data_IF_446929531481
#
_entry.id   IF_446929531481
#
_cell.length_a   1.000
_cell.length_b   1.000
_cell.length_c   1.000
_cell.angle_alpha   90.00
_cell.angle_beta   90.00
_cell.angle_gamma   90.00
#
_symmetry.space_group_name_H-M   'P 1'
#
loop_
_entity.id
_entity.type
_entity.pdbx_description
1 polymer ?
#
# COMPACT_ATOMS: atom_id res chain seq x y z
N UNK A 1 25.19 2.17 6.54
CA UNK A 1 25.71 2.66 5.58
C UNK A 1 24.46 2.18 4.17
N UNK A 2 24.51 0.41 4.33
CA UNK A 2 24.17 -0.21 3.16
C UNK A 2 22.82 0.29 3.59
N UNK A 3 21.58 0.87 4.05
CA UNK A 3 20.10 1.18 3.44
C UNK A 3 20.22 2.72 3.05
N UNK A 4 21.31 3.24 2.97
CA UNK A 4 21.57 4.38 2.62
C UNK A 4 21.79 4.29 1.30
N UNK A 5 22.74 3.14 0.73
CA UNK A 5 23.33 3.05 -0.60
C UNK A 5 22.00 2.66 -1.61
N UNK A 6 20.90 1.90 -1.29
CA UNK A 6 19.71 1.32 -1.34
C UNK A 6 18.83 3.08 -1.78
N UNK A 7 18.97 3.66 -0.44
CA UNK A 7 18.06 4.20 0.03
C UNK A 7 18.11 5.51 -1.26
N UNK A 8 18.61 5.80 -2.40
CA UNK A 8 19.43 6.73 -3.02
C UNK A 8 17.90 6.35 -4.50
N UNK A 9 18.22 5.10 -4.74
CA UNK A 9 18.12 4.61 -5.83
C UNK A 9 16.31 4.73 -6.45
N UNK A 10 15.26 5.14 -5.22
CA UNK A 10 14.43 6.01 -5.58
C UNK A 10 14.33 7.15 -5.97
N UNK A 11 15.35 7.38 -5.72
CA UNK A 11 15.20 9.08 -5.98
C UNK A 11 16.10 9.48 -7.42
N UNK A 12 17.27 8.81 -7.76
CA UNK A 12 17.66 8.67 -8.67
C UNK A 12 16.20 8.61 -9.77
N UNK A 13 15.75 7.01 -9.75
CA UNK A 13 14.77 6.53 -10.36
C UNK A 13 13.32 7.95 -10.56
N UNK A 14 13.28 8.55 -9.79
CA UNK A 14 12.43 9.44 -9.47
C UNK A 14 12.68 10.90 -10.21
N UNK A 15 14.12 11.06 -10.11
CA UNK A 15 14.58 12.05 -11.45
C UNK A 15 14.58 11.99 -12.77
N UNK A 16 14.99 10.78 -12.82
CA UNK A 16 14.77 9.92 -14.25
C UNK A 16 13.38 9.74 -14.91
N UNK A 17 12.41 9.30 -14.22
CA UNK A 17 11.02 9.37 -14.47
C UNK A 17 10.43 10.50 -14.70
N UNK A 18 10.80 12.39 -14.26
CA UNK A 18 10.56 13.46 -14.24
C UNK A 18 9.82 13.60 -15.67
N UNK A 19 8.71 13.84 -15.62
CA UNK A 19 7.98 14.49 -16.71
C UNK A 19 7.45 13.09 -17.52
N UNK A 20 7.81 11.96 -16.85
CA UNK A 20 7.18 10.48 -17.64
C UNK A 20 5.39 11.16 -17.36
N UNK A 21 4.79 10.05 -18.03
CA UNK A 21 3.71 9.56 -17.35
C UNK A 21 3.70 8.48 -16.27
N UNK A 22 2.26 8.13 -15.91
CA UNK A 22 2.61 7.48 -15.03
C UNK A 22 1.01 6.27 -14.95
N UNK A 23 0.88 4.89 -14.24
CA UNK A 23 -0.10 4.05 -14.48
C UNK A 23 -1.42 4.50 -14.83
N UNK A 24 -2.16 4.22 -15.11
CA UNK A 24 -3.46 4.57 -15.68
C UNK A 24 -4.57 4.93 -14.29
N UNK A 25 -4.49 4.13 -13.45
CA UNK A 25 -5.30 4.05 -12.21
C UNK A 25 -4.72 5.83 -11.65
N UNK A 26 -3.77 6.02 -11.32
CA UNK A 26 -3.03 6.93 -10.46
C UNK A 26 -3.48 8.18 -10.85
N UNK A 27 -4.22 8.43 -12.67
CA UNK A 27 -4.96 9.47 -12.64
C UNK A 27 -6.12 9.83 -12.35
N UNK A 28 -7.19 8.55 -11.39
CA UNK A 28 -7.96 8.86 -10.67
C UNK A 28 -7.64 9.94 -9.33
N UNK A 29 -6.53 9.44 -8.35
CA UNK A 29 -6.33 10.30 -7.60
C UNK A 29 -6.04 11.37 -7.96
N UNK A 30 -4.73 11.84 -8.98
CA UNK A 30 -4.13 12.25 -9.69
C UNK A 30 -5.65 13.46 -9.71
N UNK A 31 -6.73 13.25 -10.39
CA UNK A 31 -7.54 14.59 -10.79
C UNK A 31 -8.49 15.04 -9.45
N UNK A 32 -8.64 13.87 -8.15
CA UNK A 32 -8.96 14.50 -7.38
C UNK A 32 -7.78 15.59 -6.65
N UNK A 33 -6.68 14.86 -6.41
CA UNK A 33 -5.93 16.10 -6.13
C UNK A 33 -5.74 17.43 -6.85
N UNK A 34 -5.58 17.56 -8.08
CA UNK A 34 -5.96 18.62 -9.20
C UNK A 34 -6.95 19.33 -8.62
N UNK A 35 -8.26 18.72 -8.44
CA UNK A 35 -9.44 19.71 -8.22
C UNK A 35 -9.18 19.76 -7.52
N UNK A 36 -8.87 19.62 -5.83
CA UNK A 36 -8.73 19.86 -4.34
C UNK A 36 -7.65 21.05 -4.43
N UNK A 37 -6.71 20.90 -5.19
CA UNK A 37 -5.47 22.39 -5.29
C UNK A 37 -6.04 23.16 -6.18
N UNK A 38 -6.56 22.96 -7.13
CA UNK A 38 -7.40 24.22 -7.54
C UNK A 38 -8.56 25.01 -6.72
N UNK A 39 -9.15 24.12 -6.08
CA UNK A 39 -9.90 24.98 -4.74
C UNK A 39 -11.52 24.21 -5.66
N UNK A 40 -11.64 23.29 -6.09
CA UNK A 40 -12.57 23.19 -6.98
C UNK A 40 -13.27 21.96 -5.98
N UNK A 41 -12.61 21.72 -4.50
CA UNK A 41 -12.80 20.48 -3.76
C UNK A 41 -12.45 19.32 -4.08
N UNK A 42 -12.79 18.15 -3.18
CA UNK A 42 -12.13 16.46 -3.26
C UNK A 42 -13.41 15.82 -4.03
N UNK A 43 -13.60 16.05 -5.66
CA UNK A 43 -14.45 15.56 -6.37
C UNK A 43 -13.77 15.57 -7.73
N UNK A 44 -14.10 14.42 -8.44
CA UNK A 44 -13.34 14.06 -10.12
C UNK A 44 -14.19 14.66 -10.88
N UNK A 45 -15.25 14.53 -10.98
CA UNK A 45 -16.28 15.78 -11.98
C UNK A 45 -17.00 16.83 -11.28
N UNK A 46 -16.41 18.45 -11.74
CA UNK A 46 -16.83 19.26 -10.80
C UNK A 46 -18.52 19.09 -10.98
N UNK A 47 -19.53 19.32 -9.27
CA UNK A 47 -20.70 19.48 -9.37
C UNK A 47 -21.22 17.81 -9.50
N UNK A 48 -20.50 17.08 -9.67
CA UNK A 48 -20.83 15.27 -9.31
C UNK A 48 -20.07 14.67 -8.37
N UNK A 49 -20.54 14.44 -6.45
CA UNK A 49 -20.09 13.91 -5.41
C UNK A 49 -20.09 12.67 -5.88
N UNK A 50 -19.26 12.21 -6.25
CA UNK A 50 -18.73 10.47 -6.20
C UNK A 50 -17.24 10.37 -5.52
N UNK A 51 -17.25 9.17 -4.81
CA UNK A 51 -15.85 8.47 -4.52
C UNK A 51 -15.33 7.71 -5.00
N UNK A 52 -14.46 8.05 -6.48
CA UNK A 52 -13.84 6.92 -7.17
C UNK A 52 -12.50 6.44 -6.85
N UNK A 53 -11.81 7.99 -5.90
CA UNK A 53 -10.83 7.28 -5.55
C UNK A 53 -10.19 6.21 -4.19
N UNK A 54 -9.45 4.92 -4.40
CA UNK A 54 -9.42 4.14 -3.29
C UNK A 54 -8.07 4.70 -2.37
N UNK A 55 -7.38 5.44 -2.30
CA UNK A 55 -6.63 6.22 -1.78
C UNK A 55 -6.53 7.95 -1.23
N UNK A 56 -7.96 8.30 -0.40
CA UNK A 56 -7.96 9.76 -0.60
C UNK A 56 -6.48 10.26 0.50
N UNK A 57 -6.32 9.79 1.17
CA UNK A 57 -5.11 10.19 2.33
C UNK A 57 -3.91 10.52 1.32
N UNK A 58 -3.75 10.19 0.22
CA UNK A 58 -3.16 10.04 -0.97
C UNK A 58 -3.43 11.96 -2.03
N UNK A 59 -4.57 11.44 -2.04
CA UNK A 59 -5.30 12.81 -2.87
C UNK A 59 -5.08 14.04 -2.26
N UNK A 60 -5.74 14.11 -0.59
CA UNK A 60 -5.67 15.19 0.38
C UNK A 60 -3.82 15.35 0.09
N UNK A 61 -2.80 14.49 0.44
CA UNK A 61 -1.89 14.89 0.38
C UNK A 61 -1.07 15.63 -0.72
N UNK A 62 -1.64 15.57 -2.09
CA UNK A 62 -1.37 15.52 -3.12
C UNK A 62 -1.90 17.09 -3.97
N UNK A 63 -3.04 17.09 -2.89
CA UNK A 63 -3.70 18.13 -3.50
C UNK A 63 -3.02 19.43 -2.54
N UNK A 64 -3.19 19.10 -1.26
CA UNK A 64 -2.53 20.00 0.15
C UNK A 64 -1.26 20.88 -0.82
N UNK A 65 0.13 19.73 -0.88
CA UNK A 65 0.97 20.12 -1.17
C UNK A 65 0.69 20.85 -2.75
N UNK A 66 0.22 20.64 -3.76
CA UNK A 66 -0.24 21.14 -5.24
C UNK A 66 -0.52 22.52 -4.82
N UNK A 67 -1.40 22.85 -4.09
CA UNK A 67 -2.45 24.33 -3.76
C UNK A 67 -1.15 25.29 -2.73
N UNK A 68 -0.01 24.54 -2.31
CA UNK A 68 0.73 25.55 -1.46
C UNK A 68 2.35 25.63 -1.87
N UNK A 69 2.45 24.69 -3.18
CA UNK A 69 3.36 24.81 -3.96
C UNK A 69 3.11 24.43 -5.49
N UNK A 70 2.66 25.29 -6.10
CA UNK A 70 2.40 25.23 -7.66
C UNK A 70 2.93 24.77 -8.42
N UNK A 71 4.41 25.54 -8.43
CA UNK A 71 5.48 25.23 -9.44
C UNK A 71 5.91 23.56 -9.43
N UNK A 72 5.91 22.89 -8.85
CA UNK A 72 5.91 21.01 -8.99
C UNK A 72 4.84 20.82 -9.47
N UNK A 73 3.60 21.18 -9.36
CA UNK A 73 2.21 20.38 -9.91
C UNK A 73 2.34 19.23 -8.83
N UNK A 74 0.87 18.64 -9.42
CA UNK A 74 0.22 17.99 -8.43
C UNK A 74 1.24 16.29 -8.76
N UNK A 75 0.95 16.12 -10.32
CA UNK A 75 1.92 15.06 -10.55
C UNK A 75 3.77 15.00 -10.40
N UNK A 76 3.83 16.31 -10.03
CA UNK A 76 5.78 16.36 -9.91
C UNK A 76 5.55 15.93 -7.77
N UNK A 77 4.64 16.45 -7.47
CA UNK A 77 4.67 15.90 -5.60
C UNK A 77 4.25 14.31 -6.07
N UNK A 78 3.42 13.46 -6.66
CA UNK A 78 3.00 12.87 -6.66
C UNK A 78 4.39 11.92 -6.91
N UNK A 79 4.93 12.04 -7.35
CA UNK A 79 6.74 11.07 -8.29
C UNK A 79 7.24 11.57 -6.43
N UNK A 80 7.27 12.63 -6.05
CA UNK A 80 8.39 12.97 -4.96
C UNK A 80 7.80 12.19 -3.52
N UNK A 81 6.68 12.25 -3.42
CA UNK A 81 6.09 12.17 -2.05
C UNK A 81 6.02 10.48 -2.66
N UNK A 82 6.54 9.74 -3.23
CA UNK A 82 6.50 8.12 -3.41
C UNK A 82 7.80 8.26 -3.44
N UNK A 83 8.87 8.66 -4.03
CA UNK A 83 9.92 8.14 -3.87
C UNK A 83 10.87 8.39 -2.65
N UNK A 84 10.30 9.36 -2.01
CA UNK A 84 10.26 9.89 -0.77
C UNK A 84 9.90 8.61 0.77
N UNK A 85 8.33 8.20 0.14
CA UNK A 85 7.89 7.33 0.90
C UNK A 85 8.55 5.46 0.65
N UNK A 86 9.16 5.57 -0.57
CA UNK A 86 9.45 4.33 -1.50
C UNK A 86 11.12 3.97 -0.12
N UNK A 87 11.54 5.25 -0.38
CA UNK A 87 12.78 5.22 0.52
C UNK A 87 12.68 5.20 1.67
N UNK A 88 11.61 5.44 2.91
CA UNK A 88 11.25 4.87 3.93
C UNK A 88 10.82 3.96 4.43
N UNK A 89 10.44 3.42 3.02
CA UNK A 89 9.36 1.97 3.46
C UNK A 89 11.02 0.69 3.49
N UNK A 90 11.84 1.35 2.63
CA UNK A 90 12.78 0.48 2.63
C UNK A 90 13.81 0.32 3.99
N UNK A 91 13.69 1.36 4.21
CA UNK A 91 14.87 1.74 5.67
C UNK A 91 14.03 1.64 6.92
N UNK A 92 12.55 1.41 6.71
CA UNK A 92 11.48 0.70 7.87
C UNK A 92 11.72 -0.99 7.44
N UNK A 93 11.89 -1.30 6.54
CA UNK A 93 12.07 -2.73 6.01
C UNK A 93 13.25 -3.61 6.82
N UNK A 94 14.04 -2.64 6.83
CA UNK A 94 16.01 -2.75 7.32
C UNK A 94 15.59 -3.30 8.68
N UNK A 95 14.83 -2.42 9.05
CA UNK A 95 14.84 -2.00 10.81
C UNK A 95 14.29 -2.89 11.22
N UNK A 96 12.88 -3.97 10.65
CA UNK A 96 12.16 -4.85 10.36
C UNK A 96 12.57 -6.34 10.76
N UNK A 97 13.80 -6.30 9.25
CA UNK A 97 14.73 -7.00 9.07
C UNK A 97 15.17 -7.53 10.34
N UNK A 98 15.87 -6.79 10.67
CA UNK A 98 16.98 -6.46 11.68
C UNK A 98 16.10 -6.86 13.37
N UNK A 99 15.21 -6.52 13.67
CA UNK A 99 14.39 -7.06 14.96
C UNK A 99 13.75 -8.36 15.22
N UNK A 100 12.99 -8.80 13.62
CA UNK A 100 12.49 -10.47 13.57
C UNK A 100 13.50 -11.31 13.32
N UNK A 101 14.44 -11.44 12.27
CA UNK A 101 15.35 -12.18 11.86
C UNK A 101 16.58 -12.03 12.37
N UNK A 102 16.92 -11.04 12.85
CA UNK A 102 18.43 -10.37 12.60
C UNK A 102 19.60 -10.44 11.88
N UNK A 103 20.68 -10.46 11.87
CA UNK A 103 21.90 -10.99 10.84
C UNK A 103 21.96 -9.93 9.82
N UNK A 104 21.14 -10.80 8.38
CA UNK A 104 21.18 -10.49 7.10
C UNK A 104 20.17 -10.51 7.06
N UNK A 105 18.67 -10.74 7.83
CA UNK A 105 18.05 -10.10 7.63
C UNK A 105 17.27 -8.72 7.52
N UNK A 106 17.83 -7.74 7.89
CA UNK A 106 17.81 -6.13 7.58
C UNK A 106 17.70 -5.98 6.27
N UNK A 107 19.29 -6.63 5.47
CA UNK A 107 19.52 -6.13 4.42
C UNK A 107 18.88 -7.14 3.39
N UNK A 108 18.15 -8.13 3.74
CA UNK A 108 17.59 -8.83 2.71
C UNK A 108 16.17 -8.29 2.43
N UNK A 109 15.84 -7.88 3.60
CA UNK A 109 13.96 -7.10 3.42
C UNK A 109 14.24 -5.56 2.70
N UNK A 110 15.60 -4.83 2.75
CA UNK A 110 15.79 -3.79 2.31
C UNK A 110 15.98 -3.97 0.76
N UNK A 111 16.72 -4.90 0.23
CA UNK A 111 17.46 -5.31 -1.10
C UNK A 111 16.15 -6.05 -1.67
N UNK A 112 15.29 -6.96 -0.92
CA UNK A 112 13.92 -6.72 -1.79
C UNK A 112 12.80 -5.76 -2.43
N UNK A 113 12.75 -4.93 -1.06
CA UNK A 113 12.24 -4.03 -1.59
C UNK A 113 12.87 -2.37 -2.85
N UNK A 114 14.39 -2.23 -2.63
CA UNK A 114 14.96 -1.77 -3.39
C UNK A 114 14.96 -2.31 -5.06
N UNK A 115 14.71 -3.47 -4.98
CA UNK A 115 14.65 -4.59 -6.34
C UNK A 115 13.60 -4.86 -6.84
N UNK A 116 12.23 -4.49 -6.28
CA UNK A 116 10.89 -4.73 -6.71
C UNK A 116 10.34 -3.98 -8.03
N UNK A 117 10.65 -5.08 -8.80
CA UNK A 117 10.78 -3.97 -10.63
C UNK A 117 9.34 -3.45 -10.45
N UNK A 118 8.57 -3.29 -10.38
CA UNK A 118 6.88 -2.25 -10.19
C UNK A 118 7.19 -1.28 -9.48
N UNK A 119 8.29 -1.23 -8.53
CA UNK A 119 8.02 0.18 -7.88
C UNK A 119 8.52 1.34 -8.55
N UNK A 120 9.09 1.13 -9.71
CA UNK A 120 9.21 2.97 -10.82
C UNK A 120 8.07 3.20 -11.24
N UNK A 121 7.02 1.94 -11.46
CA UNK A 121 5.59 2.48 -12.27
C UNK A 121 4.54 2.75 -11.30
N UNK A 122 4.89 2.39 -9.87
CA UNK A 122 4.12 2.76 -8.84
C UNK A 122 4.33 3.70 -7.80
N UNK A 123 5.55 4.57 -8.50
CA UNK A 123 5.66 5.81 -7.83
C UNK A 123 5.18 7.14 -7.40
N UNK A 124 4.21 7.17 -8.39
CA UNK A 124 3.15 8.13 -8.19
C UNK A 124 2.15 7.84 -7.66
N UNK A 125 1.48 6.54 -7.51
CA UNK A 125 0.55 6.15 -7.09
C UNK A 125 0.88 5.72 -5.33
N UNK A 126 -0.56 4.81 -4.78
CA UNK A 126 -0.66 4.78 -3.40
C UNK A 126 0.45 3.45 -2.96
N UNK A 127 0.87 2.68 -3.57
CA UNK A 127 1.55 1.63 -2.73
C UNK A 127 2.72 2.24 -2.03
N UNK A 128 3.55 3.38 -2.53
CA UNK A 128 4.79 3.32 -1.84
C UNK A 128 4.45 4.01 -0.41
N UNK A 129 3.11 4.46 -0.23
CA UNK A 129 2.48 5.92 0.80
C UNK A 129 1.89 4.05 1.51
N UNK A 130 1.34 3.40 1.30
CA UNK A 130 1.12 1.79 1.62
C UNK A 130 2.26 1.42 2.40
N UNK A 131 3.05 1.03 1.79
CA UNK A 131 4.53 -0.17 1.89
C UNK A 131 4.96 1.04 3.42
N UNK A 132 4.89 2.61 3.28
CA UNK A 132 5.70 3.08 4.50
C UNK A 132 5.10 3.20 5.47
N UNK A 133 3.66 3.52 5.63
CA UNK A 133 2.60 3.46 6.60
C UNK A 133 2.53 2.24 7.12
N UNK A 134 2.50 0.91 6.41
CA UNK A 134 1.84 -0.35 6.79
C UNK A 134 3.04 -1.10 7.79
N UNK A 135 4.26 -1.13 7.26
CA UNK A 135 5.39 -1.38 7.88
C UNK A 135 5.96 -0.39 9.06
N UNK A 136 5.92 0.26 9.08
CA UNK A 136 6.15 1.82 10.08
C UNK A 136 4.44 1.22 11.40
N UNK A 137 4.07 1.09 10.80
CA UNK A 137 2.69 0.77 12.06
C UNK A 137 2.87 -0.56 12.50
N UNK A 138 3.59 -1.83 11.87
CA UNK A 138 4.19 -3.09 12.61
C UNK A 138 5.25 -2.53 13.39
N UNK A 139 6.20 -1.74 13.21
CA UNK A 139 7.56 -1.29 13.65
C UNK A 139 6.90 -0.72 15.47
N UNK A 140 6.00 0.21 15.08
CA UNK A 140 5.10 1.04 16.18
C UNK A 140 4.75 -0.31 17.62
N UNK A 141 3.58 -1.58 16.35
CA UNK A 141 3.57 -2.39 17.04
C UNK A 141 4.39 -3.32 17.84
N UNK A 142 5.78 -3.75 17.04
CA UNK A 142 6.90 -4.53 17.50
C UNK A 142 7.42 -3.92 19.35
N UNK A 143 7.45 -2.10 19.21
CA UNK A 143 7.07 -1.29 19.94
C UNK A 143 6.12 -1.09 21.30
N UNK A 144 5.32 -1.61 21.06
CA UNK A 144 4.56 -1.49 22.25
C UNK A 144 3.84 -0.07 22.20
N UNK A 145 3.81 0.75 21.19
CA UNK A 145 3.13 1.85 21.15
C UNK A 145 1.86 1.82 20.36
N UNK A 146 0.87 0.89 20.93
CA UNK A 146 -0.07 0.81 20.15
C UNK A 146 -1.05 2.11 19.72
N UNK A 147 -1.46 2.34 20.52
CA UNK A 147 -2.07 3.97 20.18
C UNK A 147 -1.42 4.82 18.39
N UNK A 148 -0.18 4.76 18.66
CA UNK A 148 0.18 5.66 17.38
C UNK A 148 0.77 4.37 16.47
N UNK A 149 0.52 3.11 16.56
CA UNK A 149 0.88 1.83 15.45
C UNK A 149 -1.09 1.85 15.05
N UNK A 150 -2.23 1.99 15.93
CA UNK A 150 -3.26 2.11 15.62
C UNK A 150 -3.43 3.27 14.54
N UNK A 151 -3.15 4.38 14.57
CA UNK A 151 -3.15 5.87 13.86
C UNK A 151 -2.27 5.37 12.58
N UNK A 152 -1.68 5.08 12.47
CA UNK A 152 -0.73 4.76 11.32
C UNK A 152 -1.21 3.45 10.25
N UNK A 153 -1.92 2.66 10.88
CA UNK A 153 -2.53 1.53 10.41
C UNK A 153 -4.26 2.49 9.82
N UNK A 154 -4.51 3.37 10.52
CA UNK A 154 -5.53 4.13 10.11
C UNK A 154 -5.47 4.96 8.82
N UNK A 155 -4.34 5.33 8.77
CA UNK A 155 -3.52 6.30 7.66
C UNK A 155 -3.59 5.89 6.44
N UNK A 156 -2.71 4.15 6.76
CA UNK A 156 -2.09 3.39 5.57
C UNK A 156 -3.67 2.85 4.75
N UNK A 157 -4.67 2.40 5.96
CA UNK A 157 -6.31 2.74 5.40
C UNK A 157 -6.73 3.33 4.19
N UNK A 158 -6.11 4.75 5.17
CA UNK A 158 -7.10 5.70 4.16
C UNK A 158 -6.06 6.17 2.76
N UNK A 159 -4.94 5.49 2.52
CA UNK A 159 -4.25 5.20 1.78
C UNK A 159 -4.56 4.39 0.14
N UNK A 160 -4.68 2.93 1.27
CA UNK A 160 -5.16 2.02 0.27
C UNK A 160 -6.55 1.10 1.38
N UNK A 161 -7.54 0.53 0.91
CA UNK A 161 -8.91 0.10 2.12
C UNK A 161 -8.11 -1.67 2.39
N UNK A 162 -7.14 -2.36 1.57
CA UNK A 162 -6.01 -3.53 2.09
C UNK A 162 -5.57 -3.45 3.27
N UNK A 163 -4.77 -2.54 3.57
CA UNK A 163 -4.92 -1.95 5.05
C UNK A 163 -5.16 -2.67 6.11
N UNK A 164 -6.17 -2.51 6.36
CA UNK A 164 -7.10 -3.57 6.93
C UNK A 164 -6.61 -4.57 7.22
N UNK A 165 -6.40 -5.38 6.71
CA UNK A 165 -6.16 -6.48 6.47
C UNK A 165 -4.98 -6.59 7.50
N UNK A 166 -3.76 -6.05 7.21
CA UNK A 166 -2.31 -5.94 7.73
C UNK A 166 -2.85 -5.72 9.28
N UNK A 167 -3.75 -4.40 9.16
CA UNK A 167 -4.39 -3.69 11.02
C UNK A 167 -4.74 -5.27 11.86
N UNK A 168 -5.62 -5.61 11.14
CA UNK A 168 -6.34 -7.02 11.58
C UNK A 168 -5.46 -7.59 12.40
N UNK A 169 -4.70 -8.47 11.47
CA UNK A 169 -3.97 -9.33 11.64
C UNK A 169 -2.91 -9.13 12.79
N UNK A 170 -2.27 -7.81 12.76
CA UNK A 170 -1.69 -7.20 13.85
C UNK A 170 -2.31 -6.59 15.02
N UNK A 171 -3.34 -7.14 15.20
CA UNK A 171 -4.05 -6.46 16.24
C UNK A 171 -4.42 -7.81 16.96
N UNK A 172 -4.61 -8.65 15.99
CA UNK A 172 -4.67 -10.01 16.09
C UNK A 172 -3.23 -10.67 16.72
N UNK A 173 -2.38 -10.42 16.51
CA UNK A 173 -0.74 -10.59 17.47
C UNK A 173 -0.68 -10.15 18.26
N UNK A 174 -1.00 -8.65 18.17
CA UNK A 174 -1.28 -8.11 19.71
C UNK A 174 -1.84 -8.50 21.14
N UNK A 175 -3.21 -8.68 20.51
CA UNK A 175 -4.20 -9.68 21.16
C UNK A 175 -3.67 -11.19 22.01
N UNK A 176 -2.95 -11.94 21.17
CA UNK A 176 -2.28 -12.92 21.27
C UNK A 176 -1.10 -13.13 22.02
N UNK A 177 -0.20 -11.88 22.07
CA UNK A 177 0.73 -11.69 22.76
C UNK A 177 0.52 -11.19 24.31
N UNK A 178 -0.45 -10.64 24.08
CA UNK A 178 -0.68 -9.38 25.45
C UNK A 178 -1.67 -9.65 26.35
N UNK A 179 -2.58 -10.99 25.67
CA UNK A 179 -3.47 -11.51 26.31
C UNK A 179 -4.64 -10.44 26.86
N UNK A 180 -4.59 -9.88 26.18
CA UNK A 180 -5.61 -8.35 26.42
C UNK A 180 -5.95 -7.63 25.09
N UNK A 181 -7.20 -7.20 25.00
CA UNK A 181 -7.77 -6.36 23.46
C UNK A 181 -7.03 -5.22 23.74
N UNK A 182 -6.55 -4.62 22.01
CA UNK A 182 -5.55 -3.57 21.90
C UNK A 182 -6.39 -2.31 21.84
N UNK A 183 -7.31 -1.94 22.72
CA UNK A 183 -7.92 -0.88 22.47
C UNK A 183 -7.70 0.21 22.16
N UNK A 184 -6.07 0.52 22.47
CA UNK A 184 -5.56 1.48 21.74
C UNK A 184 -4.86 1.46 20.45
N UNK A 185 -4.81 0.67 20.22
CA UNK A 185 -4.85 0.19 18.43
C UNK A 185 -5.98 0.59 18.15
N UNK A 186 -6.87 0.03 18.10
CA UNK A 186 -8.44 0.47 17.72
C UNK A 186 -8.81 1.86 18.12
N UNK A 187 -7.93 2.74 19.03
CA UNK A 187 -9.08 3.73 19.59
C UNK A 187 -7.95 4.92 18.26
N UNK A 188 -6.89 4.80 17.77
CA UNK A 188 -5.72 5.12 17.28
C UNK A 188 -6.49 4.97 15.85
N UNK A 189 -6.56 3.85 15.27
CA UNK A 189 -7.26 4.15 13.79
C UNK A 189 -8.43 4.62 13.80
N UNK A 190 -9.43 4.53 14.66
CA UNK A 190 -10.82 4.52 14.92
C UNK A 190 -10.82 6.74 14.80
N UNK A 191 -9.63 7.31 15.84
CA UNK A 191 -9.35 8.65 15.25
C UNK A 191 -9.50 8.83 14.16
N UNK A 192 -8.53 8.06 13.41
CA UNK A 192 -7.93 8.61 12.09
C UNK A 192 -9.61 8.34 10.82
N UNK A 193 -9.83 6.76 11.01
CA UNK A 193 -11.48 6.91 10.23
C UNK A 193 -12.14 7.33 10.05
N UNK A 194 -12.71 7.29 11.50
CA UNK A 194 -13.74 8.46 11.66
C UNK A 194 -14.13 9.89 11.22
N UNK A 195 -13.10 10.81 11.16
CA UNK A 195 -13.32 12.17 10.58
C UNK A 195 -13.38 11.67 9.01
N UNK A 196 -12.85 10.70 8.36
CA UNK A 196 -12.69 10.79 7.07
C UNK A 196 -13.87 10.53 6.63
N UNK A 197 -14.36 9.19 7.60
CA UNK A 197 -16.11 8.26 7.14
C UNK A 197 -16.99 9.46 7.63
N UNK A 198 -16.82 10.54 8.51
CA UNK A 198 -18.01 11.31 8.68
C UNK A 198 -18.24 12.08 7.28
N UNK A 199 -16.86 13.18 6.92
CA UNK A 199 -16.52 13.85 5.93
C UNK A 199 -17.04 12.94 4.15
N UNK A 200 -16.83 11.78 4.47
CA UNK A 200 -17.28 10.82 2.70
C UNK A 200 -18.52 10.86 2.86
N UNK A 201 -18.59 10.39 4.24
CA UNK A 201 -20.68 10.12 4.28
C UNK A 201 -21.74 11.24 4.12
N UNK A 202 -20.87 12.03 4.57
CA UNK A 202 -21.61 13.91 4.44
C UNK A 202 -21.52 14.60 3.28
N UNK A 203 -20.83 13.75 2.22
CA UNK A 203 -20.10 14.68 1.02
C UNK A 203 -20.68 13.51 -0.40
N UNK A 204 -20.42 12.21 -0.19
CA UNK A 204 -20.57 11.22 -1.13
C UNK A 204 -21.98 9.91 -0.94
N UNK A 205 -22.76 10.13 0.00
CA UNK A 205 -23.51 9.44 1.10
C UNK A 205 -22.45 7.94 1.49
N UNK A 206 -21.41 7.73 1.20
CA UNK A 206 -20.76 6.62 1.94
C UNK A 206 -19.38 7.00 2.23
N UNK A 207 -19.32 6.18 3.34
CA UNK A 207 -17.76 6.26 4.26
C UNK A 207 -16.36 5.37 2.89
N UNK A 208 -16.95 4.65 2.47
CA UNK A 208 -16.17 4.21 1.21
C UNK A 208 -16.18 4.08 -0.18
N UNK A 209 -15.08 3.79 -0.70
CA UNK A 209 -15.14 4.14 -2.58
C UNK A 209 -16.38 3.13 -3.34
N UNK A 210 -16.96 3.53 -4.27
CA UNK A 210 -17.61 2.88 -5.24
C UNK A 210 -16.94 1.67 -6.19
N UNK A 211 -15.42 1.90 -5.67
CA UNK A 211 -14.58 1.27 -7.35
C UNK A 211 -14.85 -0.33 -7.12
N UNK A 212 -14.63 -1.14 -6.07
CA UNK A 212 -14.79 -2.54 -5.95
C UNK A 212 -16.29 -2.78 -6.83
N UNK A 213 -16.97 -2.00 -6.39
CA UNK A 213 -18.88 -2.48 -6.94
C UNK A 213 -18.64 -2.28 -8.42
N UNK A 214 -17.98 -1.39 -8.45
CA UNK A 214 -17.36 -1.08 -10.64
C UNK A 214 -16.59 -2.56 -11.41
N UNK A 215 -15.78 -2.81 -10.23
CA UNK A 215 -14.88 -3.93 -11.12
C UNK A 215 -15.38 -5.23 -10.97
N UNK A 216 -16.03 -5.20 -10.00
CA UNK A 216 -17.26 -6.60 -9.89
C UNK A 216 -18.05 -6.71 -11.20
N UNK A 217 -18.94 -5.42 -11.36
CA UNK A 217 -19.56 -5.15 -12.33
C UNK A 217 -18.83 -5.45 -13.89
N UNK A 218 -17.78 -5.04 -14.20
CA UNK A 218 -16.50 -5.32 -15.20
C UNK A 218 -16.42 -7.30 -15.42
N UNK A 219 -16.54 -7.63 -14.42
CA UNK A 219 -16.21 -9.16 -14.57
C UNK A 219 -17.83 -9.75 -14.49
N UNK A 220 -18.35 -8.74 -14.78
CA UNK A 220 -20.23 -9.64 -14.89
C UNK A 220 -20.60 -9.04 -16.46
N UNK A 221 -19.37 -8.38 -16.79
CA UNK A 221 -19.65 -8.53 -17.90
C UNK A 221 -18.86 -9.03 -18.87
N UNK A 222 -18.14 -9.78 -18.96
CA UNK A 222 -17.22 -11.15 -19.12
C UNK A 222 -16.01 -10.60 -19.72
N UNK A 223 -15.60 -9.24 -20.30
CA UNK A 223 -14.78 -8.58 -20.81
C UNK A 223 -13.37 -9.30 -19.84
N UNK A 224 -13.20 -9.78 -18.88
CA UNK A 224 -11.86 -9.88 -18.16
C UNK A 224 -11.89 -11.48 -17.62
N UNK A 225 -11.22 -12.01 -17.56
CA UNK A 225 -10.91 -12.96 -17.12
C UNK A 225 -10.90 -13.01 -15.40
N UNK A 226 -11.18 -13.61 -14.50
CA UNK A 226 -10.77 -13.91 -13.30
C UNK A 226 -9.72 -13.94 -12.96
N UNK A 227 -9.53 -13.57 -11.67
CA UNK A 227 -7.88 -12.84 -11.43
C UNK A 227 -7.28 -14.43 -11.46
N UNK A 228 -8.09 -15.40 -10.75
CA UNK A 228 -7.15 -16.97 -10.99
C UNK A 228 -6.75 -16.87 -12.64
N UNK A 229 -7.33 -17.06 -13.08
CA UNK A 229 -7.31 -17.98 -14.20
C UNK A 229 -5.89 -16.68 -14.56
N UNK A 230 -6.40 -15.64 -15.39
CA UNK A 230 -5.70 -14.44 -15.98
C UNK A 230 -4.83 -14.16 -15.33
N UNK A 231 -4.09 -14.11 -14.19
CA UNK A 231 -3.10 -14.00 -13.32
C UNK A 231 -2.00 -15.49 -14.20
N UNK A 232 -2.74 -16.48 -13.91
CA UNK A 232 -1.75 -17.90 -14.46
C UNK A 232 -1.49 -17.76 -15.80
N UNK A 233 -2.29 -17.61 -16.75
CA UNK A 233 -2.57 -17.46 -17.93
C UNK A 233 -0.90 -16.33 -18.56
N UNK A 234 -1.52 -14.62 -17.55
CA UNK A 234 -0.43 -13.60 -17.93
C UNK A 234 0.71 -14.76 -17.15
N UNK A 235 0.97 -15.06 -16.12
CA UNK A 235 2.71 -15.50 -15.47
C UNK A 235 3.35 -16.27 -16.57
N UNK A 236 2.67 -17.31 -16.92
CA UNK A 236 3.20 -18.53 -18.02
C UNK A 236 3.68 -17.78 -19.19
N UNK A 237 2.77 -17.19 -20.12
CA UNK A 237 3.57 -15.96 -20.98
C UNK A 237 4.37 -14.56 -20.59
N UNK A 238 4.51 -14.50 -19.34
CA UNK A 238 5.70 -13.53 -19.10
C UNK A 238 6.98 -14.03 -19.54
N UNK A 239 8.10 -13.25 -19.43
CA UNK A 239 9.45 -13.09 -19.92
C UNK A 239 10.00 -14.33 -18.49
N UNK A 240 10.90 -14.83 -19.03
CA UNK A 240 11.22 -15.81 -17.90
C UNK A 240 11.81 -15.57 -16.90
N UNK A 241 12.28 -14.11 -16.92
CA UNK A 241 12.75 -13.17 -15.46
C UNK A 241 11.77 -12.99 -14.56
N UNK A 242 10.65 -12.72 -14.95
CA UNK A 242 9.60 -12.12 -14.31
C UNK A 242 9.10 -13.67 -13.51
N UNK A 243 9.23 -14.77 -14.19
CA UNK A 243 8.32 -16.09 -13.62
C UNK A 243 9.60 -16.49 -12.32
N UNK A 244 11.13 -16.53 -12.24
CA UNK A 244 11.86 -17.11 -11.99
C UNK A 244 11.82 -16.03 -10.63
N UNK A 245 11.71 -14.76 -11.22
CA UNK A 245 11.27 -13.71 -9.66
C UNK A 245 10.37 -14.07 -8.90
N UNK A 246 9.09 -13.98 -9.50
CA UNK A 246 7.96 -15.05 -8.81
C UNK A 246 8.12 -16.00 -7.87
N UNK A 247 8.84 -16.96 -8.88
CA UNK A 247 8.91 -18.43 -7.47
C UNK A 247 9.66 -18.23 -6.65
N UNK A 248 11.09 -17.44 -6.17
CA UNK A 248 11.97 -16.98 -5.32
C UNK A 248 11.65 -16.41 -4.81
N UNK A 249 10.66 -15.09 -4.70
CA UNK A 249 9.70 -14.51 -3.82
C UNK A 249 8.72 -15.49 -2.92
N UNK A 250 8.01 -16.47 -3.83
CA UNK A 250 7.39 -17.82 -3.51
C UNK A 250 7.77 -19.05 -2.58
N UNK A 251 8.93 -19.47 -3.09
CA UNK A 251 10.02 -20.05 -1.90
C UNK A 251 10.61 -19.43 -0.92
N UNK A 252 10.85 -18.08 -0.99
CA UNK A 252 11.41 -17.47 0.26
C UNK A 252 10.30 -17.12 0.99
N UNK A 253 9.03 -17.15 0.50
CA UNK A 253 7.94 -16.74 1.86
C UNK A 253 7.53 -18.31 2.34
N UNK A 254 7.71 -19.26 1.41
CA UNK A 254 7.93 -20.47 2.39
C UNK A 254 9.10 -20.95 3.05
N UNK A 255 10.01 -20.59 2.46
CA UNK A 255 11.25 -20.79 3.81
C UNK A 255 11.03 -19.51 5.31
N UNK A 256 10.58 -18.61 5.15
CA UNK A 256 10.34 -17.27 5.68
C UNK A 256 9.01 -17.86 6.69
N UNK A 257 8.30 -18.53 6.30
CA UNK A 257 6.92 -18.96 7.19
C UNK A 257 7.58 -20.13 8.09
N UNK A 258 8.13 -21.35 7.11
CA UNK A 258 9.32 -22.05 8.10
C UNK A 258 9.71 -21.25 9.53
N UNK A 259 10.49 -20.80 9.12
CA UNK A 259 11.28 -19.92 10.40
C UNK A 259 11.09 -19.33 10.89
N UNK A 260 9.37 -18.61 10.42
CA UNK A 260 8.93 -17.78 11.79
C UNK A 260 7.88 -18.26 12.27
N UNK A 261 7.34 -19.90 12.42
CA UNK A 261 7.19 -20.42 13.23
C UNK A 261 7.67 -21.53 13.89
N UNK A 262 9.10 -21.84 13.24
CA UNK A 262 10.25 -22.55 14.44
C UNK A 262 10.34 -21.67 15.52
N UNK A 263 11.06 -20.27 14.93
CA UNK A 263 11.33 -19.24 15.75
C UNK A 263 10.38 -18.58 17.13
N UNK A 264 8.99 -18.90 16.41
CA UNK A 264 7.87 -18.54 17.08
C UNK A 264 8.04 -16.44 16.67
N UNK A 265 8.53 -15.83 15.72
CA UNK A 265 8.16 -14.80 15.09
C UNK A 265 7.26 -14.43 14.56
N UNK A 266 5.82 -14.15 15.68
CA UNK A 266 4.78 -13.83 15.74
C UNK A 266 4.82 -12.47 14.34
N UNK A 267 5.68 -11.23 14.75
CA UNK A 267 5.80 -10.14 13.60
C UNK A 267 6.55 -10.58 12.09
N UNK A 268 6.87 -11.61 11.74
CA UNK A 268 7.03 -11.98 10.66
C UNK A 268 5.94 -12.85 10.19
N UNK A 269 5.03 -13.60 11.28
CA UNK A 269 3.96 -13.83 10.40
C UNK A 269 3.02 -12.91 10.22
N UNK A 270 2.57 -11.87 10.80
CA UNK A 270 1.93 -10.87 10.45
C UNK A 270 2.10 -10.25 9.00
N UNK A 271 3.44 -10.16 8.84
CA UNK A 271 4.09 -9.74 7.56
C UNK A 271 3.30 -10.75 6.53
N UNK A 272 3.77 -11.75 6.65
CA UNK A 272 3.63 -13.08 5.59
C UNK A 272 1.98 -12.89 5.32
N UNK A 273 1.33 -13.46 6.60
CA UNK A 273 0.13 -13.64 6.49
C UNK A 273 -0.97 -12.13 6.19
N UNK A 274 0.00 -10.91 5.66
CA UNK A 274 -0.98 -9.95 5.49
C UNK A 274 -1.07 -9.93 3.60
N UNK A 275 0.39 -10.67 3.00
CA UNK A 275 0.05 -11.09 1.64
C UNK A 275 -0.48 -11.94 1.17
N UNK A 276 -0.58 -12.94 2.04
CA UNK A 276 -1.16 -14.27 1.85
C UNK A 276 -2.84 -14.29 1.68
N UNK A 277 -3.57 -13.23 2.80
CA UNK A 277 -4.56 -13.08 2.93
C UNK A 277 -5.00 -11.90 1.83
N UNK A 278 -4.44 -11.02 1.74
CA UNK A 278 -4.16 -9.92 0.73
C UNK A 278 -4.53 -10.62 -0.74
N UNK A 279 -3.98 -11.96 -1.38
CA UNK A 279 -4.01 -12.80 -2.63
C UNK A 279 -5.44 -13.25 -2.31
N UNK A 280 -5.97 -14.58 -1.26
CA UNK A 280 -7.20 -14.76 -0.96
C UNK A 280 -8.11 -13.70 -0.69
N UNK A 281 -8.36 -12.72 -0.33
CA UNK A 281 -9.35 -11.99 -0.62
C UNK A 281 -9.62 -11.51 -2.66
N UNK A 282 -8.68 -11.10 -2.94
CA UNK A 282 -8.74 -10.73 -4.50
C UNK A 282 -9.52 -11.89 -5.13
N UNK A 283 -8.61 -13.44 -4.57
CA UNK A 283 -9.28 -14.67 -5.00
C UNK A 283 -10.96 -14.90 -4.37
N UNK A 284 -11.23 -14.47 -3.51
CA UNK A 284 -12.26 -14.54 -3.19
C UNK A 284 -13.81 -13.51 -3.58
N UNK A 285 -12.98 -12.35 -3.88
CA UNK A 285 -13.97 -11.25 -4.50
C UNK A 285 -14.59 -11.29 -5.69
N UNK A 286 -14.38 -12.22 -6.53
CA UNK A 286 -14.45 -12.37 -7.95
C UNK A 286 -14.83 -11.18 -8.81
N UNK A 287 -13.12 -10.49 -9.21
CA UNK A 287 -12.35 -9.66 -9.75
C UNK A 287 -12.15 -9.62 -11.20
N UNK A 288 -12.30 -9.21 -12.22
CA UNK A 288 -11.28 -9.20 -12.94
C UNK A 288 -9.59 -8.75 -12.82
N UNK A 289 -8.64 -9.96 -13.87
CA UNK A 289 -7.38 -9.81 -14.17
C UNK A 289 -6.99 -8.50 -15.23
N UNK A 290 -5.92 -7.70 -14.96
CA UNK A 290 -5.99 -6.54 -15.80
C UNK A 290 -4.31 -7.22 -15.59
N UNK A 291 -3.77 -7.03 -16.81
CA UNK A 291 -2.41 -7.85 -17.04
C UNK A 291 -1.41 -6.46 -16.93
N UNK A 292 -1.90 -5.33 -16.67
CA UNK A 292 -1.41 -3.99 -16.70
C UNK A 292 -1.19 -4.43 -14.85
N UNK A 293 -1.86 -4.69 -13.88
CA UNK A 293 -1.46 -4.35 -12.62
C UNK A 293 -0.44 -5.79 -12.05
N UNK A 294 0.45 -6.71 -13.03
CA UNK A 294 0.76 -7.52 -13.11
C UNK A 294 2.20 -7.47 -12.41
#
# INVERSE_FOLDING_TARGET
MIPLAFGVVPLVVAWVLWGTLTYDDAYITLTYAKNLAAGKGFVYNGGEPYLGTTTPLLALLLGGLGALFPAIGVDGWALWVGALAWLGAIWVAFVLGERIVAGWGGVFAALVMATAPTFPHVLRAEFPLLMLLGLTGVLLAIHRRYGLAGAVFGLAFLARGDALILAGVAGLAALWRERRLPWRMVGGFLLVFIPWAIYAYLTFGSPLPATLGVKRAHRALGAWPHITFGFWTWLVHSPPALQVRFWTSVVGAGIGLVLFVRERRVWGLVILAWGVLYALGYLLLNVPFYAWYA
#
